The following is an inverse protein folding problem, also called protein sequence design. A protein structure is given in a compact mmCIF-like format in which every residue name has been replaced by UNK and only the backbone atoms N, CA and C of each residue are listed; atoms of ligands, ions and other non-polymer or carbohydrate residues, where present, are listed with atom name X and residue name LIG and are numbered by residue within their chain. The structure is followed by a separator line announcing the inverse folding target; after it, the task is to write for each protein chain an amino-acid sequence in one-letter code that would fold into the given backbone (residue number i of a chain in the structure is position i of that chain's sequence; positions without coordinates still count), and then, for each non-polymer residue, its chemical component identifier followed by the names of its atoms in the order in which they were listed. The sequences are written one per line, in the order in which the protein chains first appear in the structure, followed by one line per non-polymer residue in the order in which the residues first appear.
data_IF_974053806756
#
_entry.id   IF_974053806756
#
_cell.length_a   1.000
_cell.length_b   1.000
_cell.length_c   1.000
_cell.angle_alpha   90.00
_cell.angle_beta   90.00
_cell.angle_gamma   90.00
#
_symmetry.space_group_name_H-M   'P 1'
#
loop_
_entity.id
_entity.type
_entity.pdbx_description
1 polymer ?
#
# COMPACT_ATOMS: atom_id res chain seq x y z
N UNK A 1 -5.14 -33.12 -0.87
CA UNK A 1 -5.06 -32.00 -1.73
C UNK A 1 -4.17 -31.15 -2.19
N UNK A 2 -2.81 -31.56 -2.80
CA UNK A 2 -1.80 -30.19 -2.77
C UNK A 2 -2.32 -29.05 -3.24
N UNK A 3 -2.82 -27.91 -2.80
CA UNK A 3 -2.77 -26.69 -3.37
C UNK A 3 -1.70 -26.37 -4.40
N UNK A 4 -1.87 -26.24 -5.48
CA UNK A 4 -0.71 -25.14 -6.20
C UNK A 4 -0.42 -24.38 -5.69
N UNK A 5 1.01 -23.91 -5.72
CA UNK A 5 1.46 -22.23 -5.48
C UNK A 5 0.91 -21.87 -6.21
N UNK A 6 -0.52 -20.69 -6.55
CA UNK A 6 -0.68 -19.83 -7.43
C UNK A 6 0.75 -18.47 -8.01
N UNK A 7 1.73 -19.02 -8.12
CA UNK A 7 2.42 -17.81 -8.84
C UNK A 7 1.55 -16.65 -9.27
N UNK A 8 2.15 -15.88 -8.27
CA UNK A 8 1.54 -14.28 -9.01
C UNK A 8 2.11 -14.05 -10.26
N UNK A 9 1.46 -14.71 -11.32
CA UNK A 9 1.93 -14.72 -12.94
C UNK A 9 2.22 -13.23 -12.96
N UNK A 10 3.14 -13.24 -13.80
CA UNK A 10 4.17 -12.03 -14.79
C UNK A 10 2.90 -11.10 -15.48
N UNK A 11 2.05 -10.62 -14.88
CA UNK A 11 1.54 -9.31 -16.25
C UNK A 11 2.53 -8.14 -16.05
N UNK A 12 3.34 -8.40 -17.05
CA UNK A 12 4.23 -8.05 -17.64
C UNK A 12 4.00 -6.55 -18.07
N UNK A 13 3.00 -5.26 -17.54
CA UNK A 13 3.11 -3.84 -17.81
C UNK A 13 4.42 -3.39 -17.08
N UNK A 14 5.03 -3.05 -18.14
CA UNK A 14 6.85 -1.90 -18.12
C UNK A 14 6.33 -0.65 -17.04
N UNK A 15 6.74 -0.80 -15.81
CA UNK A 15 6.33 0.36 -15.27
C UNK A 15 6.68 1.63 -16.04
N UNK A 16 5.78 2.44 -16.39
CA UNK A 16 6.26 4.15 -16.70
C UNK A 16 7.77 4.33 -16.68
N UNK A 17 8.26 5.45 -17.26
CA UNK A 17 9.56 5.57 -17.23
C UNK A 17 9.75 6.33 -15.35
N UNK A 18 11.03 5.91 -15.14
CA UNK A 18 11.48 6.78 -13.88
C UNK A 18 11.35 7.83 -13.79
N UNK A 19 10.74 8.99 -12.88
CA UNK A 19 10.42 10.43 -12.65
C UNK A 19 12.19 11.08 -12.40
N UNK A 20 12.39 11.77 -13.14
CA UNK A 20 13.40 12.46 -12.96
C UNK A 20 13.60 13.07 -11.26
N UNK A 21 14.84 12.07 -10.65
CA UNK A 21 14.90 12.30 -9.10
C UNK A 21 13.81 11.47 -8.42
N UNK A 22 13.51 10.51 -8.74
CA UNK A 22 12.67 8.96 -8.55
C UNK A 22 13.12 9.02 -7.02
N UNK A 23 14.16 8.85 -6.52
CA UNK A 23 14.59 8.31 -5.08
C UNK A 23 14.42 9.67 -4.36
N UNK A 24 13.91 10.99 -4.54
CA UNK A 24 14.00 11.86 -3.63
C UNK A 24 12.34 12.09 -3.80
N UNK A 25 11.77 11.71 -4.62
CA UNK A 25 10.14 11.33 -4.17
C UNK A 25 9.95 10.49 -3.52
N UNK A 26 10.46 8.87 -3.48
CA UNK A 26 10.05 8.44 -2.77
C UNK A 26 10.33 8.48 -1.09
N UNK A 27 11.23 9.16 -1.28
CA UNK A 27 11.63 9.78 0.05
C UNK A 27 11.35 10.49 0.76
N UNK A 28 10.06 11.46 -0.26
CA UNK A 28 9.30 12.60 0.33
C UNK A 28 8.15 12.14 0.51
N UNK A 29 7.24 10.61 -0.38
CA UNK A 29 6.42 10.03 -0.09
C UNK A 29 6.28 8.67 1.37
N UNK A 30 7.35 8.41 1.67
CA UNK A 30 7.69 7.99 2.73
C UNK A 30 7.62 8.95 4.17
N UNK A 31 8.33 10.44 4.05
CA UNK A 31 7.98 11.74 5.18
C UNK A 31 6.31 11.64 5.18
N UNK A 32 5.73 11.70 4.13
CA UNK A 32 4.09 12.33 3.90
C UNK A 32 3.40 10.93 4.15
N UNK A 33 4.09 9.66 4.15
CA UNK A 33 3.32 8.71 4.96
C UNK A 33 3.34 8.86 6.73
N UNK A 34 4.85 9.09 7.11
CA UNK A 34 4.91 9.07 8.29
C UNK A 34 4.23 10.56 9.42
N UNK A 35 3.99 11.40 8.46
CA UNK A 35 3.42 12.83 8.80
C UNK A 35 1.91 12.39 9.26
N UNK A 36 1.35 11.62 8.35
CA UNK A 36 -0.18 11.78 8.34
C UNK A 36 -0.61 11.46 9.79
N UNK A 37 -1.59 12.13 10.51
CA UNK A 37 -2.01 12.22 11.97
C UNK A 37 -2.35 10.44 11.96
N UNK A 38 -3.18 9.90 10.95
CA UNK A 38 -3.86 8.73 11.05
C UNK A 38 -2.71 7.15 11.56
N UNK A 39 -1.21 7.90 10.92
CA UNK A 39 -0.69 6.66 10.65
C UNK A 39 0.47 6.74 12.26
N UNK A 40 -0.47 7.40 12.84
CA UNK A 40 0.36 7.46 14.58
C UNK A 40 -0.50 6.52 15.47
N UNK A 41 -1.60 6.02 14.82
CA UNK A 41 -2.46 5.06 15.45
C UNK A 41 -2.28 3.40 14.93
N UNK A 42 -1.14 3.44 13.94
CA UNK A 42 -0.52 2.33 13.67
C UNK A 42 0.84 2.15 14.00
N UNK A 43 1.56 1.32 14.39
CA UNK A 43 2.91 1.10 14.11
C UNK A 43 3.60 0.62 13.13
N UNK A 44 3.40 1.05 11.99
CA UNK A 44 3.64 1.18 11.09
C UNK A 44 4.74 1.67 9.95
N UNK A 45 5.75 1.39 9.22
CA UNK A 45 6.52 2.04 8.20
C UNK A 45 6.44 1.37 6.64
N UNK A 46 6.48 2.52 5.70
CA UNK A 46 6.25 2.61 4.50
C UNK A 46 7.64 2.55 3.54
N UNK A 47 7.65 1.82 2.69
CA UNK A 47 9.13 1.83 1.84
C UNK A 47 8.57 1.72 0.33
N UNK A 48 9.43 2.60 -0.47
CA UNK A 48 8.76 2.46 -1.98
C UNK A 48 10.20 1.69 -2.59
N UNK A 49 9.74 0.31 -2.92
CA UNK A 49 11.15 -0.43 -3.30
C UNK A 49 11.47 -0.22 -4.37
N UNK A 50 10.51 0.29 -5.37
CA UNK A 50 10.80 0.62 -6.77
C UNK A 50 9.77 1.25 -7.92
N UNK A 51 10.06 1.89 -9.18
CA UNK A 51 8.66 2.47 -9.35
C UNK A 51 7.15 1.67 -9.30
N UNK A 52 6.35 2.05 -8.83
CA UNK A 52 4.83 1.55 -9.07
C UNK A 52 5.20 0.24 -8.11
N UNK A 53 5.76 0.14 -6.63
CA UNK A 53 6.29 -0.94 -5.92
C UNK A 53 6.13 -0.25 -4.39
N UNK A 54 5.64 -0.58 -3.25
CA UNK A 54 5.55 -0.69 -2.09
C UNK A 54 5.58 -1.17 -1.24
N UNK A 55 6.08 -1.16 0.14
CA UNK A 55 6.01 -2.52 0.84
C UNK A 55 5.79 -1.43 2.45
N UNK A 56 4.86 -1.65 3.06
CA UNK A 56 4.37 -1.06 4.40
C UNK A 56 4.44 -2.63 5.43
N UNK A 57 5.57 -2.35 6.24
CA UNK A 57 5.80 -3.33 7.86
C UNK A 57 4.99 -2.81 8.92
N UNK A 58 4.41 -3.50 9.68
CA UNK A 58 3.53 -3.05 10.32
C UNK A 58 3.10 -4.12 11.51
N UNK A 59 2.92 -4.00 12.47
CA UNK A 59 3.06 -5.11 13.90
C UNK A 59 1.12 -5.07 13.99
N UNK A 60 0.65 -6.25 14.23
CA UNK A 60 -0.26 -7.01 14.28
C UNK A 60 -0.90 -7.09 16.09
N UNK A 61 -1.04 -5.85 16.68
CA UNK A 61 -0.85 -5.53 18.38
C UNK A 61 -2.92 -5.73 18.42
N UNK A 62 -3.23 -6.66 19.84
CA UNK A 62 -4.32 -6.60 20.40
C UNK A 62 -5.26 -5.38 20.23
N UNK A 63 -4.69 -4.25 20.48
CA UNK A 63 -5.76 -3.19 20.25
C UNK A 63 -6.23 -2.88 18.38
N UNK A 64 -5.78 -3.49 17.84
CA UNK A 64 -6.31 -3.66 16.62
C UNK A 64 -7.33 -4.79 16.57
N UNK A 65 -7.40 -5.60 17.45
CA UNK A 65 -8.22 -6.86 17.28
C UNK A 65 -9.73 -6.87 17.63
N UNK A 66 -11.02 -7.47 17.02
CA UNK A 66 -12.16 -7.58 17.16
C UNK A 66 -12.58 -8.49 18.36
N UNK A 67 -14.05 -8.49 18.69
CA UNK A 67 -14.03 -9.28 20.06
C UNK A 67 -13.82 -10.88 19.46
N UNK A 68 -13.05 -12.02 18.63
CA UNK A 68 -13.17 -13.04 18.42
C UNK A 68 -11.26 -13.05 18.29
N UNK A 69 -10.78 -11.95 18.35
CA UNK A 69 -9.34 -12.40 18.96
C UNK A 69 -8.44 -12.54 18.00
N UNK A 70 -8.69 -11.92 16.48
CA UNK A 70 -7.92 -11.60 15.66
C UNK A 70 -8.21 -10.18 15.57
N UNK A 71 -7.15 -9.55 14.53
CA UNK A 71 -7.62 -8.39 13.49
C UNK A 71 -8.54 -7.93 13.42
N UNK A 72 -9.31 -7.09 13.27
CA UNK A 72 -10.29 -6.42 12.77
C UNK A 72 -9.88 -5.66 11.20
N UNK A 73 -11.47 -5.68 10.34
CA UNK A 73 -10.74 -5.53 8.81
C UNK A 73 -10.37 -4.37 8.50
N UNK A 74 -10.42 -3.09 9.18
CA UNK A 74 -9.71 -1.75 9.45
C UNK A 74 -8.48 -1.79 9.04
N UNK A 75 -8.00 -2.76 10.00
CA UNK A 75 -6.39 -2.48 9.49
C UNK A 75 -6.21 -3.39 8.70
N UNK A 76 -6.39 -4.24 7.84
CA UNK A 76 -6.21 -5.24 6.51
C UNK A 76 -6.40 -4.02 5.60
N UNK A 77 -7.75 -3.71 5.47
CA UNK A 77 -8.11 -2.11 4.75
C UNK A 77 -6.91 -1.55 4.59
N UNK A 78 -6.78 -1.11 5.76
CA UNK A 78 -6.12 0.65 5.96
C UNK A 78 -4.22 -0.18 5.42
N UNK A 79 -4.07 -1.04 5.59
CA UNK A 79 -2.54 -1.79 4.84
C UNK A 79 -2.32 -2.05 3.73
N UNK A 80 -3.52 -2.50 2.87
CA UNK A 80 -3.90 -2.69 1.52
C UNK A 80 -3.93 -1.24 0.90
N UNK A 81 -4.72 -0.78 1.21
CA UNK A 81 -5.53 0.98 0.28
C UNK A 81 -3.40 1.18 0.80
N UNK A 82 -3.59 1.80 1.54
CA UNK A 82 -2.15 2.50 1.73
C UNK A 82 -0.97 2.12 0.81
N UNK A 83 -1.01 0.57 0.75
CA UNK A 83 0.24 0.18 -0.09
C UNK A 83 -0.68 0.08 -1.40
N UNK A 84 -1.23 -0.31 -1.70
CA UNK A 84 -1.24 0.30 -3.23
C UNK A 84 -1.52 1.44 -3.58
N UNK A 85 -2.01 2.39 -2.89
CA UNK A 85 -2.11 3.66 -3.04
C UNK A 85 -0.46 4.32 -3.23
N UNK A 86 0.69 3.72 -2.29
CA UNK A 86 1.97 4.95 -2.24
C UNK A 86 2.34 3.79 -3.54
N UNK A 87 1.84 2.67 -4.03
CA UNK A 87 2.64 1.94 -5.18
C UNK A 87 1.95 2.84 -6.30
N UNK A 88 1.23 3.14 -6.40
CA UNK A 88 0.58 4.16 -7.81
C UNK A 88 1.38 5.57 -7.35
N UNK A 89 1.22 5.97 -6.01
CA UNK A 89 1.50 7.75 -5.95
C UNK A 89 3.21 7.81 -6.20
N UNK A 90 4.16 6.41 -6.32
CA UNK A 90 5.57 6.49 -6.43
C UNK A 90 5.70 6.97 -7.96
N UNK A 91 4.64 6.60 -8.66
CA UNK A 91 4.24 7.36 -10.30
C UNK A 91 4.07 8.84 -10.61
N UNK A 92 3.86 9.22 -9.56
CA UNK A 92 3.07 10.53 -9.92
C UNK A 92 3.64 11.61 -9.27
N UNK A 93 4.49 12.39 -9.61
CA UNK A 93 5.11 13.12 -8.81
C UNK A 93 5.15 14.32 -8.47
N UNK A 94 3.65 14.82 -9.11
CA UNK A 94 3.15 16.26 -9.13
C UNK A 94 1.87 16.39 -8.09
N UNK A 95 1.12 15.37 -7.93
CA UNK A 95 -0.02 14.89 -7.39
C UNK A 95 -0.51 13.94 -6.27
N UNK A 96 -0.99 14.12 -5.31
CA UNK A 96 -1.99 13.93 -4.17
C UNK A 96 -2.91 12.81 -4.92
N UNK A 97 -2.84 11.44 -4.82
CA UNK A 97 -3.74 10.48 -5.41
C UNK A 97 -4.57 10.37 -4.83
N UNK A 98 -6.18 9.93 -4.86
CA UNK A 98 -7.71 9.76 -4.28
C UNK A 98 -8.02 8.55 -4.61
N UNK A 99 -8.16 7.41 -3.34
CA UNK A 99 -8.84 6.16 -3.22
C UNK A 99 -9.62 6.26 -3.66
N UNK A 100 -10.86 6.07 -4.76
CA UNK A 100 -12.12 5.83 -4.97
C UNK A 100 -12.87 4.82 -5.21
N UNK A 101 -12.40 3.79 -5.12
CA UNK A 101 -12.71 2.37 -4.81
C UNK A 101 -11.28 1.52 -4.29
N UNK A 102 -11.83 0.38 -3.39
CA UNK A 102 -11.03 -0.62 -3.10
C UNK A 102 -11.78 -2.20 -2.81
N UNK A 103 -11.64 -2.78 -3.92
CA UNK A 103 -12.13 -4.13 -3.40
C UNK A 103 -11.32 -5.17 -2.58
N UNK A 104 -11.33 -5.57 -1.56
CA UNK A 104 -10.35 -6.50 -0.31
C UNK A 104 -11.07 -8.09 -0.45
N UNK A 105 -10.31 -8.84 -0.21
CA UNK A 105 -10.63 -9.90 0.07
C UNK A 105 -9.70 -10.43 1.24
N UNK A 106 -10.41 -11.23 2.33
CA UNK A 106 -9.67 -11.90 3.62
C UNK A 106 -9.53 -13.56 3.22
N UNK A 107 -8.13 -13.43 3.42
CA UNK A 107 -8.13 -14.97 3.13
C UNK A 107 -7.06 -16.01 4.50
N UNK A 108 -6.98 -15.25 5.53
CA UNK A 108 -6.87 -15.80 6.63
C UNK A 108 -6.41 -14.47 7.68
N UNK A 109 -6.99 -14.98 9.16
CA UNK A 109 -6.48 -14.38 10.32
C UNK A 109 -5.32 -14.28 10.44
N UNK A 110 -5.02 -12.50 10.99
CA UNK A 110 -4.33 -12.32 11.69
C UNK A 110 -4.12 -12.39 13.11
N UNK A 111 -3.43 -13.07 13.69
CA UNK A 111 -3.50 -13.56 15.14
C UNK A 111 -2.49 -12.41 16.44
N UNK A 112 -1.26 -11.75 15.71
CA UNK A 112 -0.67 -10.70 16.36
C UNK A 112 0.86 -11.26 15.38
N UNK A 113 1.37 -10.50 15.68
CA UNK A 113 3.00 -10.72 15.29
C UNK A 113 3.39 -9.33 14.41
N UNK A 114 4.33 -9.29 13.48
CA UNK A 114 4.73 -8.42 12.73
C UNK A 114 4.20 -9.20 11.21
N UNK A 115 3.91 -8.31 10.49
CA UNK A 115 2.98 -8.69 9.20
C UNK A 115 3.88 -7.40 8.23
N UNK A 116 3.43 -7.68 6.65
CA UNK A 116 3.82 -6.95 5.82
C UNK A 116 2.92 -6.39 4.81
N UNK A 117 2.56 -5.59 4.07
CA UNK A 117 1.34 -5.20 3.26
C UNK A 117 2.26 -4.84 1.71
N UNK A 118 2.45 -5.88 0.68
CA UNK A 118 3.25 -5.22 -0.48
C UNK A 118 1.78 -5.07 -1.58
N UNK A 119 2.17 -4.02 -1.96
CA UNK A 119 1.62 -2.55 -2.77
C UNK A 119 2.39 -2.49 -4.75
N UNK A 120 1.46 -2.77 -5.45
CA UNK A 120 2.04 -2.90 -7.15
C UNK A 120 0.94 -2.61 -7.62
N UNK A 121 1.12 -1.03 -8.50
CA UNK A 121 0.39 -0.63 -9.62
C UNK A 121 0.67 -1.60 -10.60
N UNK A 122 -0.81 -1.61 -11.57
CA UNK A 122 -1.29 -2.66 -12.26
C UNK A 122 -1.37 -1.78 -13.99
N UNK A 123 -2.09 -1.05 -13.55
CA UNK A 123 -2.23 -0.14 -14.79
C UNK A 123 -2.67 1.46 -14.91
N UNK A 124 -2.69 2.18 -16.03
CA UNK A 124 -3.55 3.85 -15.37
C UNK A 124 -1.76 4.85 -15.53
N UNK A 125 -2.03 5.74 -16.43
CA UNK A 125 -0.94 6.61 -15.96
C UNK A 125 -1.04 7.99 -16.13
N UNK A 126 -2.80 8.49 -16.74
CA UNK A 126 -3.00 10.00 -16.55
C UNK A 126 -3.81 10.67 -15.34
N UNK A 127 -5.09 10.24 -15.63
CA UNK A 127 -5.99 11.02 -14.30
C UNK A 127 -6.59 9.38 -13.63
N UNK A 128 -6.26 8.23 -13.90
CA UNK A 128 -7.18 7.13 -13.15
C UNK A 128 -5.83 6.34 -13.23
N UNK A 129 -5.38 5.72 -11.77
CA UNK A 129 -4.33 4.29 -11.95
C UNK A 129 -5.25 2.89 -11.15
N UNK A 130 -4.62 2.40 -11.13
CA UNK A 130 -5.07 0.87 -10.41
C UNK A 130 -4.18 0.29 -9.85
N UNK A 131 -3.70 0.09 -8.82
CA UNK A 131 -2.88 -0.98 -7.73
C UNK A 131 -3.21 -1.99 -7.16
N UNK A 132 -3.15 -3.01 -7.00
CA UNK A 132 -3.14 -4.00 -5.82
C UNK A 132 -2.08 -4.03 -4.74
N UNK A 133 -2.91 -5.07 -4.01
CA UNK A 133 -1.81 -5.06 -2.96
C UNK A 133 -2.23 -6.74 -1.89
N UNK A 134 -1.45 -7.18 -1.21
CA UNK A 134 -1.05 -8.11 -0.17
C UNK A 134 -0.92 -7.91 1.25
N UNK A 135 -1.36 -8.49 2.31
CA UNK A 135 -0.67 -8.98 3.34
C UNK A 135 -0.31 -10.05 3.33
N UNK A 136 0.58 -10.00 4.15
CA UNK A 136 1.76 -11.24 4.30
C UNK A 136 1.93 -11.18 6.04
N UNK A 137 1.71 -12.57 6.52
CA UNK A 137 2.16 -12.44 7.91
C UNK A 137 3.51 -13.05 8.10
N UNK A 138 4.12 -13.37 9.57
CA UNK A 138 5.50 -13.73 9.57
C UNK A 138 6.04 -14.77 9.04
N UNK A 139 5.07 -15.90 8.56
CA UNK A 139 5.24 -16.96 8.05
C UNK A 139 5.51 -16.58 6.57
N UNK A 140 5.03 -15.89 6.23
CA UNK A 140 5.10 -15.40 4.66
C UNK A 140 3.33 -16.04 3.74
N UNK A 141 2.69 -16.31 4.90
CA UNK A 141 1.38 -16.65 4.42
C UNK A 141 0.52 -15.51 4.26
N UNK A 142 -0.57 -15.77 3.18
CA UNK A 142 -1.15 -14.50 2.85
C UNK A 142 -2.25 -14.57 3.27
N UNK A 143 -2.91 -13.44 4.26
CA UNK A 143 -3.69 -13.31 4.83
C UNK A 143 -4.98 -12.07 4.37
N UNK A 144 -5.12 -11.29 3.24
CA UNK A 144 -5.41 -10.65 2.45
C UNK A 144 -4.77 -10.05 1.42
N UNK A 145 -5.72 -10.13 0.28
CA UNK A 145 -5.46 -9.21 -0.80
C UNK A 145 -6.49 -7.99 -1.17
N UNK A 146 -6.36 -7.13 -2.08
CA UNK A 146 -7.04 -5.79 -2.80
C UNK A 146 -6.35 -5.56 -3.96
N UNK A 147 -7.51 -4.66 -4.39
CA UNK A 147 -6.98 -4.10 -5.98
C UNK A 147 -7.90 -2.48 -5.62
N UNK A 148 -7.23 -1.73 -5.37
CA UNK A 148 -7.86 0.14 -5.58
C UNK A 148 -7.44 0.52 -6.83
N UNK A 149 -8.38 1.85 -7.05
CA UNK A 149 -8.56 2.77 -8.35
C UNK A 149 -8.40 4.12 -7.68
N UNK A 150 -7.79 4.57 -7.98
CA UNK A 150 -6.54 5.95 -7.32
C UNK A 150 -6.79 7.45 -8.88
N UNK A 151 -7.36 8.22 -7.89
CA UNK A 151 -7.88 9.09 -9.18
C UNK A 151 -6.36 10.03 -8.36
N UNK A 152 -5.98 10.77 -9.54
CA UNK A 152 -5.25 11.93 -9.64
C UNK A 152 -5.90 13.37 -8.89
N UNK A 153 -5.79 14.06 -7.67
CA UNK A 153 -6.25 14.89 -7.22
C UNK A 153 -6.00 16.56 -8.13
N UNK A 154 -6.60 17.21 -7.65
CA UNK A 154 -6.26 18.63 -7.65
C UNK A 154 -5.12 19.31 -6.77
N UNK A 155 -4.91 18.41 -5.51
CA UNK A 155 -3.65 18.80 -4.56
C UNK A 155 -2.49 18.80 -4.73
N UNK A 156 -1.76 19.67 -5.03
CA UNK A 156 -0.40 19.18 -5.37
C UNK A 156 0.78 19.06 -4.19
N UNK A 157 1.63 17.94 -4.49
CA UNK A 157 1.92 16.81 -3.52
C UNK A 157 3.53 18.09 -2.80
N UNK A 158 4.07 19.17 -3.36
CA UNK A 158 4.43 20.31 -2.91
C UNK A 158 3.82 21.27 -1.94
N UNK A 159 2.31 21.09 -1.89
CA UNK A 159 1.59 21.95 -1.06
C UNK A 159 1.31 21.11 0.32
N UNK A 160 1.83 20.29 0.44
CA UNK A 160 1.34 19.22 1.74
C UNK A 160 2.90 19.28 3.05
N UNK A 161 3.01 19.41 3.80
CA UNK A 161 3.62 19.82 4.40
C UNK A 161 4.78 18.45 4.75
N UNK A 162 4.30 17.44 4.82
CA UNK A 162 4.87 16.19 5.30
C UNK A 162 5.90 15.96 3.63
N UNK A 163 5.20 16.48 2.70
CA UNK A 163 6.69 16.35 1.76
C UNK A 163 7.54 16.74 1.12
N UNK A 164 6.98 17.86 2.12
CA UNK A 164 8.35 19.07 2.07
C UNK A 164 9.61 18.86 2.68
N UNK A 165 9.59 17.53 3.68
CA UNK A 165 10.02 17.69 4.90
C UNK A 165 11.46 17.19 4.56
#
# INVERSE_FOLDING_TARGET
MRWRRFCWGRMNATPPEQPTGADAHYRRLEALYRSAPVNGLFESTLSITAPGRSEIRFEVSKNSFHAAGAAHGTLYFKMLDDAAFYAANSLVSDRFLLTTAFNLHFTGPMRGGAARAEGRWISGKRRVLVAEARILDADGEECARGTGTFLRSHIPLSSLAGYRS
#
